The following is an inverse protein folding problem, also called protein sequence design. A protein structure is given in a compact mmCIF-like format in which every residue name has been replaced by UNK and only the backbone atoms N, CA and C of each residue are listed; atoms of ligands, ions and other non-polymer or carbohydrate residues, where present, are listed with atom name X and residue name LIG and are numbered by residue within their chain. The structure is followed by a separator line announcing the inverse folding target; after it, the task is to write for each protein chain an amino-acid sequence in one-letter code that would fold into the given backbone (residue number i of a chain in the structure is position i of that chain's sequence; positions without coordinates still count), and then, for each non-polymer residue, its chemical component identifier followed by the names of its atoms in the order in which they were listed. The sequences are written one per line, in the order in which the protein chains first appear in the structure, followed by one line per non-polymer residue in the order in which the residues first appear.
data_IF_206848174800
#
_entry.id   IF_206848174800
#
_cell.length_a   1.000
_cell.length_b   1.000
_cell.length_c   1.000
_cell.angle_alpha   90.00
_cell.angle_beta   90.00
_cell.angle_gamma   90.00
#
_symmetry.space_group_name_H-M   'P 1'
#
loop_
_entity.id
_entity.type
_entity.pdbx_description
1 polymer ?
#
# COMPACT_ATOMS: atom_id res chain seq x y z
N UNK A 1 -31.93 -43.55 12.75
CA UNK A 1 -30.57 -43.29 12.24
C UNK A 1 -30.48 -43.31 10.71
N UNK A 2 -30.09 -41.49 10.35
CA UNK A 2 -29.00 -40.93 10.44
C UNK A 2 -29.24 -39.81 9.82
N UNK A 3 -29.73 -38.68 10.38
CA UNK A 3 -29.60 -37.11 10.03
C UNK A 3 -28.31 -36.52 10.07
N UNK A 4 -27.56 -36.72 11.33
CA UNK A 4 -26.42 -36.67 11.90
C UNK A 4 -24.97 -36.32 10.60
N UNK A 5 -24.94 -37.30 9.85
CA UNK A 5 -23.49 -37.30 8.75
C UNK A 5 -23.92 -36.20 7.72
N UNK A 6 -24.65 -35.65 7.26
CA UNK A 6 -24.62 -34.69 6.76
C UNK A 6 -24.61 -33.00 6.83
N UNK A 7 -24.91 -32.74 7.87
CA UNK A 7 -24.70 -31.53 8.12
C UNK A 7 -23.31 -31.43 8.48
N UNK A 8 -22.29 -31.90 9.26
CA UNK A 8 -21.33 -32.07 9.80
C UNK A 8 -20.45 -32.30 7.95
N UNK A 9 -20.54 -32.98 8.04
CA UNK A 9 -20.23 -32.99 6.24
C UNK A 9 -19.79 -31.37 5.42
N UNK A 10 -20.78 -30.75 5.47
CA UNK A 10 -21.43 -29.67 4.99
C UNK A 10 -20.47 -28.46 5.83
N UNK A 11 -20.20 -28.43 6.88
CA UNK A 11 -20.22 -27.29 7.81
C UNK A 11 -18.14 -27.34 7.54
N UNK A 12 -17.91 -28.98 7.87
CA UNK A 12 -16.42 -29.22 7.13
C UNK A 12 -15.54 -28.50 5.95
N UNK A 13 -16.72 -28.77 5.04
CA UNK A 13 -16.34 -28.39 3.46
C UNK A 13 -16.90 -26.62 3.24
N UNK A 14 -17.35 -26.11 3.99
CA UNK A 14 -17.62 -24.75 4.16
C UNK A 14 -16.23 -23.86 5.22
N UNK A 15 -16.00 -24.64 6.18
CA UNK A 15 -14.59 -24.82 6.87
C UNK A 15 -13.62 -24.18 5.43
N UNK A 16 -12.93 -25.54 5.01
CA UNK A 16 -11.94 -25.42 4.08
C UNK A 16 -12.53 -24.41 2.84
N UNK A 17 -13.32 -24.23 2.44
CA UNK A 17 -13.52 -23.11 1.43
C UNK A 17 -13.44 -22.21 2.32
N UNK A 18 -13.55 -21.41 3.06
CA UNK A 18 -13.51 -20.24 3.48
C UNK A 18 -11.58 -19.75 3.76
N UNK A 19 -11.30 -21.36 4.79
CA UNK A 19 -9.93 -20.96 4.73
C UNK A 19 -8.95 -21.07 3.66
N UNK A 20 -9.30 -21.66 2.63
CA UNK A 20 -8.50 -21.17 1.29
C UNK A 20 -8.65 -20.38 0.51
N UNK A 21 -10.12 -19.42 0.89
CA UNK A 21 -10.25 -17.55 0.35
C UNK A 21 -9.26 -17.53 1.16
N UNK A 22 -9.28 -17.42 2.64
CA UNK A 22 -8.24 -16.33 2.83
C UNK A 22 -6.82 -16.66 2.63
N UNK A 23 -6.60 -17.76 2.55
CA UNK A 23 -5.23 -17.80 2.54
C UNK A 23 -5.16 -17.07 1.14
N UNK A 24 -5.96 -17.42 0.12
CA UNK A 24 -5.57 -16.89 -1.58
C UNK A 24 -5.63 -15.63 -1.30
N UNK A 25 -6.32 -14.52 -0.25
CA UNK A 25 -6.40 -13.47 0.11
C UNK A 25 -4.96 -13.49 0.83
N UNK A 26 -4.64 -13.68 2.00
CA UNK A 26 -3.19 -13.53 2.20
C UNK A 26 -2.10 -13.37 1.23
N UNK A 27 -2.12 -14.19 0.39
CA UNK A 27 -1.24 -13.89 -0.72
C UNK A 27 -1.01 -13.06 -1.57
N UNK A 28 -2.94 -12.90 -2.73
CA UNK A 28 -2.60 -11.61 -3.06
C UNK A 28 -2.68 -10.51 -2.50
N UNK A 29 -2.87 -10.30 -0.84
CA UNK A 29 -2.26 -9.13 -0.43
C UNK A 29 -0.60 -9.18 -0.45
N UNK A 30 -0.32 -10.04 -0.02
CA UNK A 30 1.28 -9.80 -0.18
C UNK A 30 1.86 -9.92 -1.33
N UNK A 31 1.22 -10.41 -2.35
CA UNK A 31 1.74 -9.86 -3.72
C UNK A 31 1.89 -8.32 -3.95
N UNK A 32 0.66 -7.91 -3.56
CA UNK A 32 0.73 -6.69 -3.68
C UNK A 32 1.59 -5.44 -3.13
N UNK A 33 1.54 -6.16 -2.05
CA UNK A 33 3.08 -5.22 -1.20
C UNK A 33 4.47 -5.49 -1.21
N UNK A 34 4.65 -6.65 -1.64
CA UNK A 34 5.97 -6.96 -2.60
C UNK A 34 5.80 -6.78 -4.01
N UNK A 35 4.98 -6.07 -4.04
CA UNK A 35 4.98 -5.98 -5.90
C UNK A 35 6.21 -5.54 -6.33
N UNK A 36 7.20 -5.39 -7.68
CA UNK A 36 8.38 -4.53 -7.79
C UNK A 36 7.60 -3.32 -8.33
N UNK A 37 8.92 -2.34 -8.07
CA UNK A 37 8.67 -0.62 -8.16
C UNK A 37 8.72 -0.72 -9.61
N UNK A 38 7.49 0.46 -10.56
CA UNK A 38 7.39 0.94 -11.57
C UNK A 38 8.29 1.76 -11.90
N UNK A 39 8.58 2.66 -10.74
CA UNK A 39 9.78 3.45 -10.86
C UNK A 39 9.74 3.82 -9.69
N UNK A 40 11.79 4.08 -9.53
CA UNK A 40 12.21 4.47 -8.41
C UNK A 40 13.50 5.46 -8.40
N UNK A 41 12.99 6.18 -7.37
CA UNK A 41 13.57 7.67 -7.00
C UNK A 41 14.25 7.44 -5.75
N UNK A 42 16.01 7.92 -5.68
CA UNK A 42 16.75 8.37 -5.12
C UNK A 42 16.43 9.85 -4.08
N UNK A 43 16.47 10.17 -2.94
CA UNK A 43 16.00 11.38 -2.40
C UNK A 43 17.82 12.13 -2.57
N UNK A 44 17.94 13.39 -2.70
CA UNK A 44 18.80 13.99 -2.44
C UNK A 44 20.11 13.70 -2.22
N UNK A 45 20.05 12.98 -0.77
CA UNK A 45 21.34 12.78 0.13
C UNK A 45 21.62 11.06 -0.44
N UNK A 46 20.88 10.41 -1.48
CA UNK A 46 21.07 9.11 -1.30
C UNK A 46 20.40 8.46 -0.48
N UNK A 47 20.32 9.10 0.71
CA UNK A 47 19.56 7.81 1.57
C UNK A 47 18.59 7.28 1.56
N UNK A 48 17.09 8.33 0.97
CA UNK A 48 16.44 7.30 1.12
C UNK A 48 16.03 7.19 -0.37
N UNK A 49 14.93 5.51 -0.82
CA UNK A 49 14.69 4.99 -1.92
C UNK A 49 12.93 5.35 -1.85
N UNK A 50 12.71 6.30 -3.25
CA UNK A 50 11.19 6.07 -2.96
C UNK A 50 10.61 5.28 -4.13
N UNK A 51 10.06 4.13 -3.54
CA UNK A 51 9.34 3.90 -5.00
C UNK A 51 8.04 3.82 -5.26
N UNK A 52 7.81 3.95 -6.34
CA UNK A 52 6.23 4.02 -7.20
C UNK A 52 5.30 2.41 -7.05
N UNK A 53 4.80 1.37 -6.53
CA UNK A 53 4.52 0.12 -6.53
C UNK A 53 3.15 0.19 -7.01
N UNK A 54 2.78 0.05 -8.53
CA UNK A 54 1.68 -0.13 -9.33
C UNK A 54 1.18 -1.29 -7.95
N UNK A 55 -0.75 -1.33 -8.15
CA UNK A 55 -1.36 -2.62 -7.93
C UNK A 55 -1.95 -3.38 -8.80
N UNK A 56 -1.72 -2.80 -9.95
CA UNK A 56 -2.45 -4.10 -11.01
C UNK A 56 -3.80 -2.94 -11.70
N UNK A 57 -4.06 -3.42 -12.89
CA UNK A 57 -5.53 -2.74 -13.18
C UNK A 57 -6.24 -3.78 -13.12
N UNK A 58 -7.56 -3.90 -12.71
CA UNK A 58 -8.59 -5.04 -12.94
C UNK A 58 -10.10 -4.12 -13.20
N UNK A 59 -10.21 -4.04 -14.37
CA UNK A 59 -12.02 -4.07 -14.51
C UNK A 59 -12.44 -2.63 -14.38
N UNK A 60 -12.95 -2.55 -12.94
CA UNK A 60 -13.05 -1.60 -12.76
C UNK A 60 -12.21 -0.55 -12.13
N UNK A 61 -10.62 -0.70 -11.26
CA UNK A 61 -9.71 0.14 -10.68
C UNK A 61 -9.64 0.99 -11.22
N UNK A 62 -9.14 2.29 -11.48
CA UNK A 62 -8.12 2.97 -11.64
C UNK A 62 -6.48 2.59 -11.50
N UNK A 63 -5.72 3.02 -12.42
CA UNK A 63 -4.30 2.47 -12.33
C UNK A 63 -4.09 2.81 -10.85
N UNK A 64 -4.08 2.20 -10.16
CA UNK A 64 -3.56 2.80 -8.53
C UNK A 64 -2.18 2.67 -8.10
N UNK A 65 -1.53 3.19 -7.17
CA UNK A 65 -0.55 2.74 -6.52
C UNK A 65 -0.23 3.34 -5.50
N UNK A 66 0.87 2.92 -4.86
CA UNK A 66 1.22 3.63 -3.10
C UNK A 66 2.86 4.03 -3.43
N UNK A 67 3.08 4.79 -3.16
CA UNK A 67 5.15 4.81 -2.43
C UNK A 67 4.96 4.08 -1.50
N UNK A 68 6.54 3.80 -1.70
CA UNK A 68 7.12 2.90 -1.01
C UNK A 68 7.80 3.55 -0.05
N UNK A 69 8.69 4.28 0.76
CA UNK A 69 10.05 4.65 1.46
C UNK A 69 10.72 3.93 2.04
N UNK A 70 11.88 3.78 1.66
CA UNK A 70 12.89 2.70 2.43
C UNK A 70 14.24 3.38 2.76
N UNK A 71 14.39 3.48 4.20
CA UNK A 71 15.27 3.62 4.89
C UNK A 71 16.98 3.28 4.35
N UNK A 72 18.19 3.46 3.63
CA UNK A 72 19.17 2.74 2.95
C UNK A 72 19.95 2.25 3.74
N UNK A 73 19.74 3.18 5.16
CA UNK A 73 20.31 2.96 6.20
C UNK A 73 19.77 1.89 7.42
N UNK A 74 18.26 1.62 7.48
CA UNK A 74 17.89 1.09 8.13
C UNK A 74 16.80 0.45 7.24
N UNK A 75 17.28 -0.90 6.71
CA UNK A 75 16.47 -1.08 4.88
C UNK A 75 15.18 -1.95 5.54
N UNK A 76 15.08 -2.96 6.84
CA UNK A 76 13.72 -3.13 7.43
C UNK A 76 12.60 -1.94 7.95
N UNK A 77 13.38 -0.83 7.67
CA UNK A 77 11.89 0.29 7.72
C UNK A 77 11.70 0.56 6.02
N UNK A 78 10.66 0.15 5.97
CA UNK A 78 9.55 0.31 4.90
C UNK A 78 8.16 1.02 5.53
N UNK A 79 8.10 2.27 4.36
CA UNK A 79 6.86 2.60 4.85
C UNK A 79 6.04 2.95 3.89
N UNK A 80 5.25 3.07 3.90
CA UNK A 80 3.60 2.96 2.95
C UNK A 80 2.58 3.95 2.78
N UNK A 81 2.73 4.79 1.93
CA UNK A 81 1.45 5.80 1.94
C UNK A 81 0.05 4.84 1.46
N UNK A 82 -1.19 5.79 2.12
CA UNK A 82 -2.51 5.11 1.32
C UNK A 82 -2.33 5.23 -0.42
N UNK A 83 -2.61 4.48 -0.62
CA UNK A 83 -3.15 4.28 -2.45
C UNK A 83 -3.32 5.57 -3.03
N UNK A 84 -2.65 6.37 -4.29
CA UNK A 84 -3.44 7.41 -5.29
C UNK A 84 -3.32 6.59 -6.56
N UNK A 85 -3.86 7.70 -7.44
CA UNK A 85 -4.25 7.70 -8.99
C UNK A 85 -3.08 7.72 -9.69
N UNK A 86 -2.40 6.62 -10.41
CA UNK A 86 -1.16 6.98 -11.06
C UNK A 86 -0.60 8.30 -11.92
N UNK A 87 -2.21 8.75 -12.48
CA UNK A 87 -2.31 9.57 -13.46
C UNK A 87 -2.08 11.30 -13.15
N UNK A 88 -1.62 11.64 -11.38
CA UNK A 88 -1.69 12.53 -11.31
C UNK A 88 -0.14 12.70 -10.47
N UNK A 89 0.82 11.56 -11.10
CA UNK A 89 1.79 11.28 -10.42
C UNK A 89 3.55 12.02 -10.72
N UNK A 90 3.83 12.40 -9.88
CA UNK A 90 5.16 13.02 -10.41
C UNK A 90 6.20 12.86 -9.07
N UNK A 91 7.17 11.86 -9.68
CA UNK A 91 8.26 11.50 -9.11
C UNK A 91 9.51 11.94 -8.72
N UNK A 92 9.68 13.94 -8.76
CA UNK A 92 10.46 14.57 -8.47
C UNK A 92 11.45 14.78 -7.15
N UNK A 93 11.87 14.31 -6.73
CA UNK A 93 12.28 14.03 -5.18
C UNK A 93 12.47 15.09 -4.69
N UNK A 94 12.15 15.36 -3.62
CA UNK A 94 12.94 16.19 -2.41
C UNK A 94 13.37 15.63 -0.90
N UNK A 95 14.16 16.24 -0.56
CA UNK A 95 14.95 15.78 1.26
C UNK A 95 15.35 17.23 1.74
N UNK A 96 14.76 17.31 2.98
CA UNK A 96 15.40 18.34 3.82
C UNK A 96 15.43 17.74 5.01
N UNK A 97 15.86 18.50 6.41
CA UNK A 97 16.09 17.77 7.62
C UNK A 97 14.86 16.87 8.14
N UNK A 98 13.90 17.81 7.91
CA UNK A 98 12.10 17.08 8.80
C UNK A 98 11.36 16.12 7.82
N UNK A 99 11.80 16.03 6.48
CA UNK A 99 11.24 15.62 5.12
C UNK A 99 11.72 14.38 4.37
N UNK A 100 11.46 13.83 3.35
CA UNK A 100 11.72 13.45 2.08
C UNK A 100 10.43 13.08 1.97
N UNK A 101 10.37 13.25 0.29
CA UNK A 101 9.22 12.52 -0.43
C UNK A 101 9.65 13.25 -2.09
N UNK A 102 8.09 13.11 -2.70
CA UNK A 102 7.69 13.59 -4.25
C UNK A 102 6.84 14.59 -4.14
N UNK A 103 6.62 15.01 -5.32
CA UNK A 103 5.36 16.19 -6.04
C UNK A 103 4.21 15.71 -5.05
N UNK A 104 3.73 16.42 -3.89
CA UNK A 104 2.14 15.78 -3.79
C UNK A 104 2.36 15.02 -2.38
N UNK A 105 3.25 14.15 -2.21
CA UNK A 105 3.73 13.22 -0.62
C UNK A 105 4.80 13.58 -0.05
N UNK A 106 4.41 13.27 1.26
CA UNK A 106 5.62 14.03 1.80
C UNK A 106 5.69 12.91 3.23
N UNK A 107 6.96 12.66 3.62
CA UNK A 107 6.98 11.86 4.39
C UNK A 107 7.94 12.46 5.88
N UNK A 108 7.26 12.51 6.57
CA UNK A 108 7.97 13.55 8.55
C UNK A 108 8.87 12.39 8.48
N UNK A 109 9.97 12.41 8.85
CA UNK A 109 11.14 11.92 9.05
C UNK A 109 11.14 11.87 10.88
N UNK A 110 10.62 12.50 11.39
CA UNK A 110 10.37 12.74 12.90
C UNK A 110 9.03 11.78 13.73
N UNK A 111 7.56 12.19 13.28
CA UNK A 111 6.67 11.32 13.30
C UNK A 111 6.08 10.51 12.30
N UNK A 112 6.85 9.86 11.42
CA UNK A 112 6.91 8.47 10.60
C UNK A 112 5.33 8.69 10.20
N UNK A 113 4.87 10.15 9.75
CA UNK A 113 4.25 9.63 8.95
C UNK A 113 3.49 10.26 7.75
N UNK A 114 2.76 9.89 6.87
CA UNK A 114 2.66 10.85 5.50
C UNK A 114 1.58 12.10 5.20
N UNK A 115 1.67 13.13 4.68
CA UNK A 115 0.79 13.71 4.20
C UNK A 115 0.60 13.84 2.73
N UNK A 116 -0.81 13.40 1.95
CA UNK A 116 -0.64 13.28 0.40
C UNK A 116 -2.08 14.70 0.63
N UNK A 117 -0.82 15.53 -0.46
CA UNK A 117 -1.71 16.92 -0.57
C UNK A 117 -2.13 16.42 -2.15
N UNK A 118 -2.25 15.25 -2.86
CA UNK A 118 -3.29 15.04 -4.23
C UNK A 118 -4.79 15.54 -3.83
N UNK A 119 -4.93 16.33 -5.53
CA UNK A 119 -6.55 17.09 -5.05
C UNK A 119 -7.77 16.25 -5.30
N UNK A 120 -7.19 14.93 -6.09
CA UNK A 120 -7.92 13.76 -6.50
C UNK A 120 -7.90 12.69 -5.73
N UNK A 121 -7.33 12.86 -4.47
CA UNK A 121 -7.31 11.27 -3.60
C UNK A 121 -8.60 11.06 -2.86
N UNK A 122 -8.80 9.78 -2.97
CA UNK A 122 -9.90 9.69 -3.06
C UNK A 122 -9.49 7.92 -1.54
N UNK A 123 -10.05 8.13 -0.55
CA UNK A 123 -9.88 6.68 0.23
C UNK A 123 -10.61 5.30 -0.71
N UNK A 124 -9.28 4.72 -0.48
CA UNK A 124 -9.86 3.26 -1.00
C UNK A 124 -9.53 2.07 0.35
N UNK A 125 -10.51 1.44 -0.20
CA UNK A 125 -10.60 0.45 1.08
C UNK A 125 -9.27 -0.96 1.24
N UNK A 126 -8.80 -1.11 0.30
CA UNK A 126 -7.40 -1.47 0.37
C UNK A 126 -6.18 -0.67 1.41
N UNK A 127 -6.29 0.41 1.37
CA UNK A 127 -5.56 0.97 2.41
C UNK A 127 -5.13 0.23 3.56
N UNK A 128 -6.59 -0.25 4.36
CA UNK A 128 -6.26 -1.26 5.47
C UNK A 128 -4.93 -2.30 5.44
N UNK A 129 -4.37 -2.98 4.06
CA UNK A 129 -3.93 -3.95 4.24
C UNK A 129 -2.68 -2.70 3.71
N UNK A 130 -2.30 -2.25 2.57
CA UNK A 130 -1.69 -1.81 1.61
C UNK A 130 -0.46 -0.52 2.61
N UNK A 131 -1.43 0.53 3.31
CA UNK A 131 -0.75 1.30 3.72
C UNK A 131 -0.34 0.90 5.32
N UNK A 132 0.61 1.30 5.94
CA UNK A 132 1.37 0.42 7.20
C UNK A 132 2.08 1.79 8.25
N UNK A 133 1.54 3.30 7.85
CA UNK A 133 2.31 4.24 7.77
C UNK A 133 1.55 5.29 8.34
N UNK A 134 1.23 6.34 9.57
CA UNK A 134 -0.24 7.16 9.69
C UNK A 134 0.04 8.16 8.29
N UNK A 135 -1.30 8.53 8.28
CA UNK A 135 -0.91 9.02 7.20
C UNK A 135 -2.79 10.55 7.16
N UNK A 136 -1.98 11.33 7.01
CA UNK A 136 -3.46 12.58 6.37
C UNK A 136 -3.48 12.82 4.76
N UNK A 137 -4.52 12.71 4.43
CA UNK A 137 -4.85 12.69 2.41
C UNK A 137 -6.09 13.63 3.08
N UNK A 138 -6.36 14.48 1.29
CA UNK A 138 -7.18 14.78 0.92
C UNK A 138 -7.47 16.13 1.12
N UNK A 139 -6.02 17.21 1.06
CA UNK A 139 -6.10 18.84 0.74
C UNK A 139 -7.70 19.33 1.82
N UNK A 140 -7.39 19.49 2.98
CA UNK A 140 -8.26 20.54 3.15
C UNK A 140 -7.67 20.86 4.37
N UNK A 141 -7.24 22.11 3.77
CA UNK A 141 -6.41 23.19 5.09
C UNK A 141 -7.31 24.37 4.65
#
# INVERSE_FOLDING_TARGET
MSVGSFSSVVTKRRGVTLFCFLVLFALFIRNLINNQAYLIQISPSGRYIMENVGVGRWWYWNDMAYLRVIDRQHPEKVYRTPLYEMDSFDMRAFEDEKEVGIVWIYFDLVNKAFTVHMPQWKPHWLNYFISNTPYEAGGND
#
